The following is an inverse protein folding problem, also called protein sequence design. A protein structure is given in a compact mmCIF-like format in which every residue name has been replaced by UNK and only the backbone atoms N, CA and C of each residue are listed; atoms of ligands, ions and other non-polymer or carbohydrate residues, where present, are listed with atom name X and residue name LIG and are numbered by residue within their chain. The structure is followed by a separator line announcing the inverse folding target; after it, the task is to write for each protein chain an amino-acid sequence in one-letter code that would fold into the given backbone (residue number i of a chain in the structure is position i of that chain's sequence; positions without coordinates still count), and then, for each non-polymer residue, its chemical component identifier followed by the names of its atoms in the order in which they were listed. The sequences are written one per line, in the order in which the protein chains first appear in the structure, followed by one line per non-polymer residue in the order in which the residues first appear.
data_IF_738875603689
#
_entry.id   IF_738875603689
#
_cell.length_a   1.000
_cell.length_b   1.000
_cell.length_c   1.000
_cell.angle_alpha   90.00
_cell.angle_beta   90.00
_cell.angle_gamma   90.00
#
_symmetry.space_group_name_H-M   'P 1'
#
loop_
_entity.id
_entity.type
_entity.pdbx_description
1 polymer ?
#
# COMPACT_ATOMS: atom_id res chain seq x y z
N UNK A 1 10.39 -8.50 -9.85
CA UNK A 1 11.83 -8.22 -9.84
C UNK A 1 12.27 -8.57 -8.30
N UNK A 2 13.13 -8.96 -7.38
CA UNK A 2 13.36 -8.66 -6.40
C UNK A 2 14.51 -7.28 -6.75
N UNK A 3 13.84 -6.10 -6.44
CA UNK A 3 14.58 -5.06 -6.29
C UNK A 3 15.74 -5.44 -5.02
N UNK A 4 16.80 -5.37 -5.14
CA UNK A 4 17.91 -5.18 -4.64
C UNK A 4 17.45 -3.95 -3.64
N UNK A 5 17.21 -4.19 -2.65
CA UNK A 5 16.89 -2.87 -1.13
C UNK A 5 18.68 -2.51 -1.08
N UNK A 6 18.63 -1.55 -1.55
CA UNK A 6 20.15 -1.01 -1.50
C UNK A 6 20.31 -0.18 0.08
N UNK A 7 20.82 -0.11 0.78
CA UNK A 7 20.71 0.41 1.69
C UNK A 7 20.23 1.97 2.04
N UNK A 8 19.30 2.63 2.67
CA UNK A 8 18.81 3.94 2.35
C UNK A 8 19.93 4.92 2.92
N UNK A 9 20.28 5.83 1.92
CA UNK A 9 21.52 6.84 2.42
C UNK A 9 20.75 7.86 3.37
N UNK A 10 21.20 8.51 4.13
CA UNK A 10 20.84 9.43 5.67
C UNK A 10 21.50 10.49 5.70
N UNK A 11 20.49 11.65 5.52
CA UNK A 11 20.78 12.98 5.29
C UNK A 11 20.75 13.49 6.75
N UNK A 12 22.16 14.05 6.76
CA UNK A 12 22.42 14.48 8.79
C UNK A 12 22.46 16.41 8.64
N UNK A 13 21.52 16.26 9.63
CA UNK A 13 22.20 18.27 9.81
C UNK A 13 22.64 18.10 11.19
N UNK A 14 23.23 18.95 11.41
CA UNK A 14 23.90 19.30 12.85
C UNK A 14 23.90 18.19 13.90
N UNK A 15 24.10 16.89 13.00
CA UNK A 15 24.94 15.67 13.93
C UNK A 15 23.15 14.84 13.68
N UNK A 16 22.61 15.40 13.64
CA UNK A 16 20.93 14.60 13.78
C UNK A 16 20.71 14.30 11.87
N UNK A 17 19.77 12.80 12.30
CA UNK A 17 19.23 12.20 10.99
C UNK A 17 18.09 13.32 10.60
N UNK A 18 18.09 14.19 9.70
CA UNK A 18 16.92 14.69 9.19
C UNK A 18 15.94 14.38 7.71
N UNK A 19 16.65 13.42 7.06
CA UNK A 19 15.65 12.71 6.08
C UNK A 19 16.40 11.45 5.66
N UNK A 20 15.92 10.62 4.61
CA UNK A 20 16.40 9.63 4.01
C UNK A 20 16.53 9.82 2.60
N UNK A 21 17.12 9.39 1.82
CA UNK A 21 17.06 8.81 0.56
C UNK A 21 16.90 7.65 0.18
N UNK A 22 15.64 7.11 -0.89
CA UNK A 22 15.01 6.06 -1.00
C UNK A 22 14.97 5.75 -2.50
N UNK A 23 15.03 4.68 -3.40
CA UNK A 23 14.79 4.04 -4.65
C UNK A 23 13.25 4.44 -4.61
N UNK A 24 12.69 5.20 -5.77
CA UNK A 24 11.19 5.64 -5.85
C UNK A 24 10.64 4.43 -5.76
N UNK A 25 10.89 3.32 -6.40
CA UNK A 25 9.89 1.64 -6.36
C UNK A 25 10.25 1.40 -4.98
N UNK A 26 10.84 1.65 -4.45
CA UNK A 26 10.87 1.27 -3.06
C UNK A 26 10.20 2.00 -1.81
N UNK A 27 9.78 3.26 -2.10
CA UNK A 27 9.06 4.50 -1.84
C UNK A 27 7.18 4.08 -2.08
N UNK A 28 7.01 3.91 -3.31
CA UNK A 28 5.74 3.36 -3.96
C UNK A 28 5.63 2.33 -3.27
N UNK A 29 6.76 0.93 -3.21
CA UNK A 29 6.09 -0.30 -2.26
C UNK A 29 5.30 0.17 -0.80
N UNK A 30 6.50 1.62 -0.19
CA UNK A 30 6.45 1.17 1.21
C UNK A 30 4.45 2.27 1.43
N UNK A 31 4.23 2.97 0.92
CA UNK A 31 2.82 3.71 0.48
C UNK A 31 1.84 2.69 0.24
N UNK A 32 2.11 1.68 -0.74
CA UNK A 32 0.86 0.29 -1.31
C UNK A 32 1.24 -0.27 0.42
N UNK A 33 1.77 -0.82 1.08
CA UNK A 33 1.55 -1.27 1.95
C UNK A 33 1.19 -0.66 3.20
N UNK A 34 1.33 0.39 3.44
CA UNK A 34 0.60 1.27 4.32
C UNK A 34 -0.91 1.51 3.93
N UNK A 35 -1.16 1.92 2.92
CA UNK A 35 -2.83 1.33 2.27
C UNK A 35 -3.21 -0.01 2.19
N UNK A 36 -2.49 -0.78 1.85
CA UNK A 36 -2.77 -2.39 2.51
C UNK A 36 -3.60 -2.82 3.33
N UNK A 37 -2.67 -1.57 4.73
CA UNK A 37 -3.22 -2.07 6.27
C UNK A 37 -4.98 -1.74 6.34
N UNK A 38 -4.81 -0.50 5.78
CA UNK A 38 -6.20 0.42 5.67
C UNK A 38 -7.58 -0.25 5.18
N UNK A 39 -6.97 -0.74 4.04
CA UNK A 39 -7.79 -1.61 3.30
C UNK A 39 -8.29 -3.47 3.65
N UNK A 40 -7.33 -3.97 4.56
CA UNK A 40 -7.58 -5.24 5.55
C UNK A 40 -8.81 -4.82 6.48
N UNK A 41 -8.41 -3.30 7.48
CA UNK A 41 -9.34 -3.57 8.12
C UNK A 41 -10.73 -2.58 7.62
N UNK A 42 -11.10 -2.78 6.28
CA UNK A 42 -11.88 -2.06 5.45
C UNK A 42 -12.68 -3.87 5.04
N UNK A 43 -12.22 -4.39 4.66
CA UNK A 43 -12.49 -5.69 3.85
C UNK A 43 -13.20 -6.56 5.44
N UNK A 44 -12.16 -6.59 6.93
CA UNK A 44 -12.86 -7.09 8.17
C UNK A 44 -14.57 -6.60 8.13
N UNK A 45 -14.26 -4.97 8.31
CA UNK A 45 -15.57 -4.17 8.31
C UNK A 45 -16.87 -4.86 7.68
N UNK A 46 -16.23 -5.14 6.02
CA UNK A 46 -17.35 -5.53 5.00
C UNK A 46 -17.96 -6.92 5.60
N UNK A 47 -16.63 -7.94 5.83
CA UNK A 47 -17.09 -9.31 6.51
C UNK A 47 -18.05 -9.51 7.31
N UNK A 48 -18.24 -8.19 8.06
CA UNK A 48 -19.41 -8.70 9.40
C UNK A 48 -20.67 -8.21 8.63
N UNK A 49 -20.66 -7.86 7.93
CA UNK A 49 -22.17 -7.66 7.18
C UNK A 49 -22.76 -8.78 6.09
N UNK A 50 -24.20 -8.75 6.15
CA UNK A 50 -24.31 -9.90 4.93
C UNK A 50 -23.55 -9.92 3.74
N UNK A 51 -23.08 -9.95 3.23
CA UNK A 51 -22.70 -10.08 1.63
C UNK A 51 -23.82 -10.27 0.66
N UNK A 52 -23.69 -9.65 -0.12
CA UNK A 52 -24.36 -9.83 -1.54
C UNK A 52 -23.95 -9.87 -2.90
N UNK A 53 -24.04 -10.82 -3.45
CA UNK A 53 -22.84 -11.07 -4.52
C UNK A 53 -23.84 -10.96 -6.33
N UNK A 54 -23.37 -10.30 -7.01
CA UNK A 54 -23.92 -10.41 -8.14
C UNK A 54 -23.32 -11.43 -9.24
N UNK A 55 -24.25 -11.72 -10.40
CA UNK A 55 -22.78 -12.39 -11.46
C UNK A 55 -22.11 -11.50 -12.08
N UNK A 56 -20.77 -11.90 -12.79
CA UNK A 56 -20.00 -10.55 -13.56
C UNK A 56 -20.65 -10.27 -14.66
N UNK A 57 -21.59 -10.72 -15.29
CA UNK A 57 -22.25 -10.05 -16.51
C UNK A 57 -23.52 -9.08 -16.16
N UNK A 58 -24.08 -9.44 -14.55
CA UNK A 58 -25.12 -8.73 -14.02
C UNK A 58 -24.10 -7.47 -14.09
N UNK A 59 -23.24 -7.51 -13.40
CA UNK A 59 -22.27 -6.39 -12.98
C UNK A 59 -21.95 -5.06 -13.93
N UNK A 60 -21.25 -6.46 -15.26
CA UNK A 60 -20.68 -5.57 -16.58
C UNK A 60 -22.35 -4.64 -17.39
N UNK A 61 -23.47 -5.29 -16.87
CA UNK A 61 -24.69 -5.00 -17.84
C UNK A 61 -25.23 -3.38 -16.76
N UNK A 62 -24.48 -3.41 -16.10
CA UNK A 62 -25.25 -1.93 -15.49
C UNK A 62 -23.75 -0.66 -15.47
N UNK A 63 -22.98 -0.69 -16.36
CA UNK A 63 -21.67 0.15 -16.46
C UNK A 63 -22.16 1.25 -18.07
#
# INVERSE_FOLDING_TARGET
MKTQTKNPEIIMRDGKPVAVILDIDIYEQMLEQIEGIEDLEYLEKIRQQPLEFRSLDDFLNNY
#
